data_IF_082186092431
#
_entry.id   IF_082186092431
#
_cell.length_a   1.000
_cell.length_b   1.000
_cell.length_c   1.000
_cell.angle_alpha   90.00
_cell.angle_beta   90.00
_cell.angle_gamma   90.00
#
_symmetry.space_group_name_H-M   'P 1'
#
loop_
_entity.id
_entity.type
_entity.pdbx_description
1 polymer ?
#
# COMPACT_ATOMS: atom_id res chain seq x y z
N UNK A 1 6.29 19.29 -12.03
CA UNK A 1 5.26 19.61 -11.18
C UNK A 1 5.86 18.75 -9.74
N UNK A 2 5.57 19.98 -8.77
CA UNK A 2 6.01 19.08 -7.03
C UNK A 2 5.51 17.75 -7.00
N UNK A 3 5.52 17.08 -7.11
CA UNK A 3 4.55 15.52 -6.71
C UNK A 3 5.15 14.87 -6.71
N UNK A 4 5.38 14.01 -4.69
CA UNK A 4 6.17 12.93 -4.46
C UNK A 4 5.40 11.97 -5.45
N UNK A 5 5.90 11.09 -5.16
CA UNK A 5 5.19 9.45 -5.60
C UNK A 5 6.26 9.02 -4.89
N UNK A 6 4.63 8.57 -3.41
CA UNK A 6 4.88 7.28 -2.82
C UNK A 6 4.62 6.19 -2.99
N UNK A 7 6.37 5.28 -2.97
CA UNK A 7 5.82 3.66 -3.14
C UNK A 7 5.71 2.84 -1.86
N UNK A 8 5.13 1.88 -1.58
CA UNK A 8 4.81 0.80 -0.77
C UNK A 8 4.99 -0.46 -1.22
N UNK A 9 6.17 -0.58 -0.96
CA UNK A 9 7.06 -2.18 -1.28
C UNK A 9 6.20 -3.52 -0.76
N UNK A 10 5.40 -4.20 -1.63
CA UNK A 10 5.54 -5.76 -0.59
C UNK A 10 6.22 -6.31 -0.65
N UNK A 11 7.14 -6.63 -1.00
CA UNK A 11 8.52 -7.63 -0.94
C UNK A 11 9.45 -7.16 0.22
N UNK A 12 9.83 -7.44 1.18
CA UNK A 12 11.21 -7.54 2.42
C UNK A 12 12.39 -7.13 1.69
N UNK A 13 13.04 -6.16 2.06
CA UNK A 13 13.92 -5.29 1.60
C UNK A 13 13.71 -4.76 0.01
N UNK A 14 12.84 -4.04 -0.34
CA UNK A 14 12.36 -3.29 -1.53
C UNK A 14 13.10 -2.73 -1.82
N UNK A 15 14.05 -1.99 -1.49
CA UNK A 15 15.20 -1.20 -1.87
C UNK A 15 15.65 -0.31 -3.69
N UNK A 16 16.07 -2.23 -3.63
CA UNK A 16 16.16 -2.16 -5.08
C UNK A 16 15.08 -1.80 -6.24
N UNK A 17 13.67 -1.61 -5.58
CA UNK A 17 12.87 -1.12 -6.68
C UNK A 17 12.98 0.37 -7.11
N UNK A 18 13.69 1.26 -5.98
CA UNK A 18 14.54 2.55 -6.76
C UNK A 18 15.10 2.82 -7.64
N UNK A 19 16.25 1.35 -7.95
CA UNK A 19 17.32 1.42 -8.77
C UNK A 19 16.12 0.85 -9.81
N UNK A 20 15.18 -0.09 -10.10
CA UNK A 20 14.43 -0.51 -10.94
C UNK A 20 14.04 1.02 -11.87
N UNK A 21 12.93 1.83 -11.42
CA UNK A 21 12.10 2.79 -11.39
C UNK A 21 13.85 3.88 -12.30
N UNK A 22 14.58 4.31 -11.36
CA UNK A 22 15.91 4.85 -12.01
C UNK A 22 16.23 4.47 -13.83
N UNK A 23 16.48 2.96 -13.99
CA UNK A 23 16.52 2.64 -15.40
C UNK A 23 14.87 2.97 -16.16
N UNK A 24 13.71 3.30 -15.52
CA UNK A 24 12.69 3.50 -16.66
C UNK A 24 12.07 5.09 -16.40
N UNK A 25 12.77 5.89 -15.61
CA UNK A 25 12.11 7.26 -15.28
C UNK A 25 13.60 8.31 -15.18
N UNK A 26 14.72 7.88 -15.48
CA UNK A 26 16.25 8.31 -15.66
C UNK A 26 16.34 9.44 -13.87
N UNK A 27 15.15 9.62 -12.94
CA UNK A 27 15.36 9.98 -11.74
C UNK A 27 14.38 9.49 -10.65
N UNK A 28 15.02 9.33 -9.36
CA UNK A 28 13.99 9.03 -8.22
C UNK A 28 14.26 10.45 -7.22
N UNK A 29 14.50 11.05 -7.58
CA UNK A 29 14.52 12.53 -6.31
C UNK A 29 12.62 12.69 -6.26
N UNK A 30 12.26 12.57 -6.87
CA UNK A 30 11.12 12.63 -6.13
C UNK A 30 10.31 11.84 -5.62
N UNK A 31 11.04 10.17 -5.37
CA UNK A 31 10.24 8.78 -5.00
C UNK A 31 10.77 8.89 -3.90
N UNK A 32 9.85 8.04 -2.59
CA UNK A 32 9.63 7.83 -1.47
C UNK A 32 9.44 6.37 -1.16
N UNK A 33 10.76 5.46 -0.72
CA UNK A 33 10.03 3.79 -0.40
C UNK A 33 9.39 3.94 1.23
N UNK A 34 8.08 3.50 1.23
CA UNK A 34 7.87 3.21 2.55
C UNK A 34 8.25 1.55 2.82
N UNK A 35 9.41 1.10 3.24
CA UNK A 35 9.66 0.06 3.75
C UNK A 35 9.12 -1.12 4.44
N UNK A 36 8.39 -0.36 5.57
CA UNK A 36 7.82 -0.79 6.56
C UNK A 36 6.45 -1.49 6.40
N UNK A 37 5.88 -1.09 5.49
CA UNK A 37 4.38 -2.01 5.45
C UNK A 37 4.18 -3.29 4.60
N UNK A 38 5.37 -3.47 4.71
CA UNK A 38 5.24 -5.10 3.92
C UNK A 38 4.68 -6.56 4.31
N UNK A 39 4.23 -5.97 5.34
CA UNK A 39 3.49 -6.94 6.40
C UNK A 39 4.26 -8.64 6.84
N UNK A 40 5.72 -8.10 6.70
CA UNK A 40 6.07 -10.12 6.27
C UNK A 40 6.38 -10.28 5.14
N UNK A 41 6.04 -9.92 3.95
CA UNK A 41 6.81 -9.65 2.95
C UNK A 41 6.20 -9.92 1.36
N UNK A 42 6.57 -10.19 0.30
CA UNK A 42 4.80 -10.76 -0.58
C UNK A 42 4.04 -11.59 -0.01
N UNK A 43 2.71 -11.60 -0.71
CA UNK A 43 1.79 -12.17 -0.33
C UNK A 43 1.32 -12.73 0.96
N UNK A 44 1.98 -12.18 1.87
CA UNK A 44 2.00 -12.48 3.23
C UNK A 44 1.16 -11.46 3.84
N UNK A 45 -0.39 -11.92 4.59
CA UNK A 45 -1.28 -11.11 5.15
C UNK A 45 -1.50 -11.34 6.39
N UNK A 46 -0.82 -10.27 7.78
CA UNK A 46 -1.31 -10.81 8.95
C UNK A 46 -2.42 -10.41 9.76
N UNK A 47 -3.06 -10.62 10.49
CA UNK A 47 -4.08 -10.76 11.40
C UNK A 47 -4.68 -9.08 11.39
N UNK A 48 -3.75 -8.44 11.52
CA UNK A 48 -4.13 -6.60 11.55
C UNK A 48 -4.16 -6.71 9.84
N UNK A 49 -3.52 -6.53 9.10
CA UNK A 49 -3.84 -6.95 8.06
C UNK A 49 -5.47 -6.84 7.17
N UNK A 50 -5.65 -7.84 7.60
CA UNK A 50 -7.24 -8.90 7.67
C UNK A 50 -8.34 -7.61 8.22
N UNK A 51 -7.80 -7.51 9.71
CA UNK A 51 -9.36 -7.07 9.93
C UNK A 51 -9.01 -5.58 9.48
N UNK A 52 -8.10 -4.58 9.28
CA UNK A 52 -7.91 -3.28 8.34
C UNK A 52 -8.78 -3.66 6.91
N UNK A 53 -8.66 -4.21 6.08
CA UNK A 53 -9.09 -4.78 4.74
C UNK A 53 -10.63 -5.09 5.11
N UNK A 54 -11.21 -5.50 5.93
CA UNK A 54 -12.78 -5.64 6.41
C UNK A 54 -13.05 -4.13 7.25
N UNK A 55 -12.35 -3.34 7.72
CA UNK A 55 -12.71 -2.44 8.48
C UNK A 55 -13.19 -1.33 7.21
N UNK A 56 -11.62 -1.11 6.30
CA UNK A 56 -11.88 -0.28 4.90
C UNK A 56 -12.99 -0.97 3.95
N UNK A 57 -13.37 -1.54 3.86
CA UNK A 57 -14.47 -2.17 3.04
C UNK A 57 -15.90 -1.32 3.31
N UNK A 58 -15.67 -1.94 4.71
CA UNK A 58 -17.05 -1.39 5.00
C UNK A 58 -17.34 0.24 5.58
N UNK A 59 -16.03 0.69 5.60
CA UNK A 59 -15.93 2.30 6.00
C UNK A 59 -16.27 2.82 4.63
N UNK A 60 -15.34 2.47 3.71
CA UNK A 60 -15.61 3.19 2.31
C UNK A 60 -15.90 2.18 0.73
N UNK A 61 -16.78 1.23 1.07
CA UNK A 61 -17.24 0.72 0.15
C UNK A 61 -16.29 0.07 -0.96
N UNK A 62 -15.59 0.32 -0.85
CA UNK A 62 -14.11 -0.16 -1.57
C UNK A 62 -13.28 -1.37 -1.27
N UNK A 63 -13.36 -2.55 -2.02
CA UNK A 63 -12.53 -3.75 -1.74
C UNK A 63 -11.33 -3.79 -2.45
N UNK A 64 -10.60 -4.11 -1.57
CA UNK A 64 -8.88 -3.95 -1.58
C UNK A 64 -8.59 -4.93 -1.38
N UNK A 65 -6.89 -5.77 -2.37
CA UNK A 65 -6.67 -7.13 -1.92
C UNK A 65 -5.52 -7.09 -1.05
N UNK A 66 -5.72 -8.02 -0.24
CA UNK A 66 -4.68 -8.72 0.60
C UNK A 66 -3.07 -8.37 0.62
N UNK A 67 -2.58 -8.64 -0.85
CA UNK A 67 -1.37 -8.60 -1.27
C UNK A 67 -0.45 -7.26 -1.38
N UNK A 68 -1.54 -6.53 -2.13
CA UNK A 68 -1.18 -4.99 -2.67
C UNK A 68 -1.37 -3.62 -2.11
N UNK A 69 -2.99 -3.83 -2.58
CA UNK A 69 -3.83 -2.39 -2.44
C UNK A 69 -3.96 -2.05 -0.68
N UNK A 70 -3.94 -2.91 0.05
CA UNK A 70 -4.11 -3.25 1.16
C UNK A 70 -3.44 -2.34 1.89
N UNK A 71 -2.09 -2.94 2.02
CA UNK A 71 -0.65 -2.21 2.42
C UNK A 71 -0.79 -0.96 1.74
N UNK A 72 -0.97 -0.70 0.65
CA UNK A 72 -0.83 0.65 0.45
C UNK A 72 -1.64 1.72 1.19
N UNK A 73 -2.93 1.56 1.29
CA UNK A 73 -3.79 2.00 2.04
C UNK A 73 -3.70 1.98 3.53
N UNK A 74 -3.61 1.00 4.04
CA UNK A 74 -2.82 0.45 5.65
C UNK A 74 -1.55 1.99 5.75
N UNK A 75 -0.80 1.95 4.41
CA UNK A 75 0.22 2.50 4.73
C UNK A 75 -0.10 4.29 4.93
N UNK A 76 -1.36 4.23 4.24
CA UNK A 76 -1.61 5.86 3.74
C UNK A 76 -2.34 6.28 5.18
N UNK A 77 -2.93 5.87 5.86
CA UNK A 77 -4.11 5.97 7.12
C UNK A 77 -2.83 6.04 8.22
N UNK A 78 -1.88 4.86 8.26
CA UNK A 78 -0.93 5.24 9.42
C UNK A 78 -0.11 6.37 9.28
N UNK A 79 0.66 6.46 7.94
CA UNK A 79 1.02 7.76 7.89
C UNK A 79 0.41 8.91 7.87
N UNK A 80 -0.68 9.44 7.99
CA UNK A 80 -1.65 10.30 8.33
C UNK A 80 -1.62 10.63 9.82
N UNK A 81 -1.73 9.07 10.38
CA UNK A 81 -2.66 9.21 11.78
C UNK A 81 -0.82 9.74 12.82
N UNK A 82 0.36 9.16 11.96
CA UNK A 82 1.64 9.70 12.45
C UNK A 82 2.23 11.27 12.06
N UNK A 83 0.99 12.13 11.36
CA UNK A 83 1.37 13.52 11.06
C UNK A 83 2.55 13.52 9.77
N UNK A 84 2.36 12.35 9.35
CA UNK A 84 3.73 12.55 8.12
C UNK A 84 2.92 13.80 6.85
N UNK A 85 1.65 13.42 6.38
CA UNK A 85 1.11 14.20 5.71
C UNK A 85 0.85 15.99 6.45
N UNK A 86 1.30 16.94 5.64
CA UNK A 86 0.39 18.24 6.23
C UNK A 86 -1.33 18.76 5.59
N UNK A 87 -1.93 19.44 6.44
CA UNK A 87 -3.10 19.35 6.29
C UNK A 87 -3.78 19.68 4.78
N UNK A 88 -3.22 20.45 4.33
CA UNK A 88 -2.86 20.99 2.90
C UNK A 88 -2.56 20.03 1.54
N UNK A 89 -1.85 18.62 2.41
CA UNK A 89 -1.04 17.88 1.06
C UNK A 89 -2.57 17.39 0.46
N UNK A 90 -2.39 16.85 -0.85
CA UNK A 90 -3.51 16.46 -1.95
C UNK A 90 -2.70 15.10 -1.81
N UNK A 91 -3.47 13.83 -1.56
CA UNK A 91 -2.89 12.48 -1.99
C UNK A 91 -3.75 12.14 -2.91
N UNK A 92 -3.11 11.17 -3.81
CA UNK A 92 -4.10 10.29 -5.01
C UNK A 92 -3.61 9.07 -5.02
N UNK A 93 -4.21 8.21 -4.23
CA UNK A 93 -4.18 7.23 -4.05
C UNK A 93 -4.39 5.96 -5.18
N UNK A 94 -3.36 5.39 -5.94
CA UNK A 94 -3.69 4.51 -7.05
C UNK A 94 -3.95 3.06 -7.11
N UNK A 95 -5.53 2.92 -6.87
CA UNK A 95 -5.70 1.45 -6.72
C UNK A 95 -5.59 0.36 -8.04
N UNK A 96 -4.84 -0.48 -8.10
CA UNK A 96 -3.95 -1.16 -9.41
C UNK A 96 -4.78 -2.30 -8.80
N UNK A 97 -5.92 -2.60 -8.61
CA UNK A 97 -7.21 -3.83 -8.61
C UNK A 97 -6.70 -4.96 -7.64
N UNK A 98 -6.47 -6.35 -8.37
CA UNK A 98 -6.29 -7.18 -7.11
C UNK A 98 -6.97 -8.47 -6.64
N UNK A 99 -8.10 -7.82 -6.63
CA UNK A 99 -9.36 -8.63 -5.80
C UNK A 99 -9.47 -10.20 -6.37
N UNK A 100 -9.10 -10.45 -7.24
CA UNK A 100 -8.94 -12.31 -7.35
C UNK A 100 -8.10 -12.43 -5.82
N UNK A 101 -7.25 -11.81 -5.35
CA UNK A 101 -6.23 -12.60 -4.34
C UNK A 101 -7.33 -12.56 -3.14
N UNK A 102 -8.58 -11.58 -2.89
CA UNK A 102 -9.63 -12.50 -1.57
C UNK A 102 -10.54 -13.77 -1.78
N UNK A 103 -10.24 -13.79 -3.77
CA UNK A 103 -10.97 -15.35 -4.04
C UNK A 103 -9.98 -16.49 -3.47
N UNK A 104 -8.43 -16.68 -3.29
CA UNK A 104 -7.77 -17.22 -3.29
C UNK A 104 -7.79 -17.47 -1.38
N UNK A 105 -7.74 -16.71 -0.81
CA UNK A 105 -8.15 -16.14 0.46
C UNK A 105 -9.61 -16.51 1.36
N UNK A 106 -10.66 -16.94 0.72
CA UNK A 106 -12.50 -16.83 1.09
C UNK A 106 -12.51 -17.24 2.30
N UNK A 107 -11.40 -18.20 2.71
CA UNK A 107 -11.67 -18.68 4.29
C UNK A 107 -11.76 -18.14 5.92
N UNK A 108 -10.45 -17.19 4.82
CA UNK A 108 -10.22 -15.83 5.80
C UNK A 108 -10.64 -14.47 6.23
N UNK A 109 -11.73 -14.69 5.25
CA UNK A 109 -12.87 -13.46 4.93
C UNK A 109 -13.82 -13.85 4.63
N UNK A 110 -14.48 -14.27 6.73
CA UNK A 110 -15.77 -14.44 7.15
C UNK A 110 -16.02 -12.98 6.76
N UNK A 111 -16.97 -12.75 5.83
CA UNK A 111 -18.47 -11.66 5.68
C UNK A 111 -19.62 -11.92 6.33
#
# INVERSE_FOLDING_TARGET
>A
LKTMLHVVPVLKGGDFIADELFKYAGSTEQLVLHNDYHFGGYAKTQPVLLEYIKAFASQEGILIDPVYTAKLFYAIDDLISKGYFNKSDKIVALHTGGLLGIMGMKHRFQF
#
